data_IF_153569792532
#
_entry.id   IF_153569792532
#
_cell.length_a   1.000
_cell.length_b   1.000
_cell.length_c   1.000
_cell.angle_alpha   90.00
_cell.angle_beta   90.00
_cell.angle_gamma   90.00
#
_symmetry.space_group_name_H-M   'P 1'
#
loop_
_entity.id
_entity.type
_entity.pdbx_description
1 polymer ?
#
# COMPACT_ATOMS: atom_id res chain seq x y z
N UNK A 1 60.63 -42.16 9.75
CA UNK A 1 60.02 -42.07 10.41
C UNK A 1 59.19 -40.92 8.76
N UNK A 2 58.08 -41.12 8.37
CA UNK A 2 57.41 -40.42 7.34
C UNK A 2 56.53 -39.35 7.67
N UNK A 3 55.95 -38.12 7.73
CA UNK A 3 54.74 -37.81 8.17
C UNK A 3 53.83 -37.67 6.37
N UNK A 4 52.99 -38.19 7.67
CA UNK A 4 51.45 -37.92 6.66
C UNK A 4 50.67 -36.76 6.80
N UNK A 5 51.30 -36.30 5.29
CA UNK A 5 49.97 -34.74 5.43
C UNK A 5 49.05 -34.72 5.48
N UNK A 6 48.43 -34.16 6.33
CA UNK A 6 47.25 -34.06 7.27
C UNK A 6 46.55 -32.36 5.81
N UNK A 7 46.50 -32.40 5.01
CA UNK A 7 46.77 -30.72 4.06
C UNK A 7 45.09 -31.20 3.84
N UNK A 8 44.38 -32.74 3.59
CA UNK A 8 43.22 -32.91 3.10
C UNK A 8 41.94 -32.44 3.34
N UNK A 9 42.23 -32.36 4.46
CA UNK A 9 40.49 -32.05 5.24
C UNK A 9 40.12 -30.81 5.08
N UNK A 10 41.47 -29.96 5.29
CA UNK A 10 40.84 -28.55 5.86
C UNK A 10 40.30 -27.53 4.05
N UNK A 11 40.22 -28.36 3.24
CA UNK A 11 40.01 -27.72 1.55
C UNK A 11 38.82 -28.40 1.40
N UNK A 12 38.35 -29.22 2.17
CA UNK A 12 36.83 -29.57 1.32
C UNK A 12 35.59 -28.74 2.40
N UNK A 13 36.21 -28.50 3.76
CA UNK A 13 35.06 -27.68 4.49
C UNK A 13 34.87 -25.95 3.77
N UNK A 14 36.17 -25.92 3.54
CA UNK A 14 36.35 -24.54 2.96
C UNK A 14 35.08 -24.21 1.88
N UNK A 15 35.29 -25.62 0.83
CA UNK A 15 34.29 -25.36 -0.39
C UNK A 15 32.64 -25.87 -0.01
N UNK A 16 32.62 -26.63 0.93
CA UNK A 16 30.93 -26.71 1.27
C UNK A 16 30.25 -24.97 1.81
N UNK A 17 30.93 -24.67 2.99
CA UNK A 17 30.64 -23.52 3.64
C UNK A 17 30.33 -21.90 1.73
N UNK A 18 31.19 -22.16 0.82
CA UNK A 18 31.26 -21.14 0.11
C UNK A 18 30.11 -21.48 -1.05
N UNK A 19 29.70 -22.76 -0.97
CA UNK A 19 28.42 -23.05 -1.68
C UNK A 19 26.85 -23.02 -1.01
N UNK A 20 27.09 -22.88 0.22
CA UNK A 20 26.06 -22.82 0.96
C UNK A 20 25.78 -21.16 1.09
N UNK A 21 26.95 -20.07 0.93
CA UNK A 21 26.67 -18.43 1.46
C UNK A 21 26.29 -18.03 -0.30
N UNK A 22 26.33 -18.61 -1.40
CA UNK A 22 25.92 -17.95 -2.37
C UNK A 22 24.57 -18.29 -2.52
N UNK A 23 24.01 -16.92 -2.29
CA UNK A 23 22.13 -17.07 -3.03
C UNK A 23 21.87 -17.22 -4.13
N UNK A 24 21.14 -18.05 -4.62
CA UNK A 24 20.66 -18.61 -6.12
C UNK A 24 20.99 -17.32 -6.61
N UNK A 25 21.80 -17.41 -7.85
CA UNK A 25 21.23 -15.93 -8.37
C UNK A 25 20.09 -15.70 -9.36
N UNK A 26 19.00 -15.17 -8.16
CA UNK A 26 17.69 -14.13 -8.56
C UNK A 26 17.84 -13.96 -9.99
N UNK A 27 17.72 -14.80 -10.94
CA UNK A 27 17.27 -14.07 -12.28
C UNK A 27 16.13 -13.05 -12.11
N UNK A 28 16.79 -11.66 -11.98
CA UNK A 28 15.59 -10.48 -12.07
C UNK A 28 15.47 -10.97 -13.74
N UNK A 29 14.36 -11.11 -14.37
CA UNK A 29 13.90 -10.75 -14.96
C UNK A 29 14.03 -9.67 -15.68
N UNK A 30 14.89 -8.59 -16.04
CA UNK A 30 15.26 -7.66 -16.58
C UNK A 30 14.44 -7.30 -18.17
N UNK A 31 12.78 -6.99 -17.65
CA UNK A 31 12.01 -6.82 -18.79
C UNK A 31 12.00 -5.86 -19.39
N UNK A 32 12.20 -5.92 -20.97
CA UNK A 32 12.37 -4.80 -21.78
C UNK A 32 12.00 -3.55 -22.07
N UNK A 33 11.29 -3.11 -20.65
CA UNK A 33 10.89 -1.74 -20.11
C UNK A 33 11.85 -1.01 -19.09
N UNK A 34 11.76 -0.06 -19.76
CA UNK A 34 12.57 1.14 -18.62
C UNK A 34 11.57 1.35 -17.25
N UNK A 35 12.34 1.64 -16.46
CA UNK A 35 11.72 2.04 -14.92
C UNK A 35 10.33 2.82 -15.63
N UNK A 36 11.11 4.39 -16.26
CA UNK A 36 10.68 5.30 -16.49
C UNK A 36 9.19 5.16 -17.61
N UNK A 37 8.71 4.01 -18.56
CA UNK A 37 7.85 3.43 -18.91
C UNK A 37 6.55 2.74 -18.04
N UNK A 38 7.11 1.77 -16.85
CA UNK A 38 6.60 1.37 -15.96
C UNK A 38 5.44 2.72 -14.91
N UNK A 39 6.52 3.64 -14.70
CA UNK A 39 6.12 4.36 -13.79
C UNK A 39 5.19 5.49 -14.94
N UNK A 40 5.37 5.44 -16.07
CA UNK A 40 4.42 6.32 -16.64
C UNK A 40 2.79 5.30 -17.18
N UNK A 41 3.09 4.00 -16.70
CA UNK A 41 1.86 3.15 -16.91
C UNK A 41 1.18 3.12 -16.19
N UNK A 42 1.22 3.58 -14.68
CA UNK A 42 1.08 3.34 -13.33
C UNK A 42 0.59 4.67 -13.38
N UNK A 43 1.65 5.73 -14.06
CA UNK A 43 0.55 7.29 -13.64
C UNK A 43 -1.11 7.79 -14.68
N UNK A 44 -0.89 6.84 -16.02
CA UNK A 44 -1.97 6.68 -16.95
C UNK A 44 -2.87 5.92 -16.26
N UNK A 45 -2.59 5.06 -15.89
CA UNK A 45 -3.40 3.99 -15.17
C UNK A 45 -4.46 4.54 -14.13
N UNK A 46 -3.94 5.93 -13.42
CA UNK A 46 -4.66 6.24 -11.83
C UNK A 46 -5.31 7.37 -12.54
N UNK A 47 -5.66 7.96 -13.91
CA UNK A 47 -6.27 8.57 -14.50
C UNK A 47 -8.22 8.50 -14.18
N UNK A 48 -8.71 8.52 -13.03
CA UNK A 48 -9.87 8.25 -13.20
C UNK A 48 -10.33 9.20 -13.73
N UNK A 49 -11.24 9.55 -14.92
CA UNK A 49 -12.48 10.52 -15.25
C UNK A 49 -13.84 10.51 -14.17
N UNK A 50 -13.48 10.34 -13.13
CA UNK A 50 -14.39 10.82 -11.59
C UNK A 50 -14.05 12.20 -11.28
N UNK A 51 -14.64 12.69 -11.01
CA UNK A 51 -14.30 13.91 -10.05
C UNK A 51 -14.60 13.30 -8.41
N UNK A 52 -13.84 14.08 -7.66
CA UNK A 52 -14.04 13.77 -6.50
C UNK A 52 -15.40 13.94 -5.83
N UNK A 53 -16.32 14.64 -5.80
CA UNK A 53 -17.56 14.65 -5.84
C UNK A 53 -18.33 13.21 -6.22
N UNK A 54 -18.29 12.30 -7.69
CA UNK A 54 -19.09 11.41 -7.71
C UNK A 54 -17.95 10.17 -7.04
N UNK A 55 -16.66 10.25 -6.70
CA UNK A 55 -16.26 9.28 -6.09
C UNK A 55 -16.73 9.82 -4.56
N UNK A 56 -16.90 10.69 -3.84
CA UNK A 56 -17.70 10.54 -2.64
C UNK A 56 -19.14 10.46 -2.47
N UNK A 57 -19.90 10.85 -3.28
CA UNK A 57 -21.21 9.97 -3.43
C UNK A 57 -21.19 8.54 -3.41
N UNK A 58 -20.24 7.74 -4.76
CA UNK A 58 -20.69 6.70 -4.26
C UNK A 58 -19.79 5.85 -3.42
N UNK A 59 -18.90 6.52 -2.34
CA UNK A 59 -18.86 5.97 -1.25
C UNK A 59 -19.80 6.16 -0.22
N UNK A 60 -20.95 7.25 -0.28
CA UNK A 60 -21.93 7.46 0.69
C UNK A 60 -23.07 6.62 0.49
N UNK A 61 -22.94 5.55 -0.79
CA UNK A 61 -23.96 4.58 -0.80
C UNK A 61 -23.51 3.21 0.11
N UNK A 62 -22.15 2.89 0.17
CA UNK A 62 -21.54 1.99 0.66
C UNK A 62 -22.37 1.69 2.31
N UNK A 63 -23.29 0.88 2.56
CA UNK A 63 -23.89 0.59 4.00
C UNK A 63 -22.70 0.57 4.84
N UNK A 64 -21.30 0.11 4.99
CA UNK A 64 -20.75 -0.49 5.74
C UNK A 64 -20.09 1.52 6.80
N UNK A 65 -20.01 2.26 5.09
CA UNK A 65 -19.85 3.69 5.61
C UNK A 65 -20.83 4.51 6.06
N UNK A 66 -22.45 4.38 5.64
CA UNK A 66 -23.16 4.78 5.85
C UNK A 66 -23.41 4.34 7.73
N UNK A 67 -23.14 3.07 8.29
CA UNK A 67 -23.75 3.19 9.41
C UNK A 67 -22.64 3.45 10.30
N UNK A 68 -21.26 3.25 9.82
CA UNK A 68 -20.11 4.44 10.36
C UNK A 68 -20.47 5.83 11.01
N UNK A 69 -21.35 6.83 9.11
CA UNK A 69 -21.89 8.10 9.46
C UNK A 69 -22.96 8.07 10.54
N UNK A 70 -23.59 7.45 10.76
CA UNK A 70 -24.79 7.44 11.57
C UNK A 70 -24.54 7.21 13.25
N UNK A 71 -23.24 6.48 13.10
CA UNK A 71 -22.82 6.70 14.73
C UNK A 71 -21.82 7.68 15.15
N UNK A 72 -21.44 8.49 13.88
CA UNK A 72 -20.16 9.73 14.51
C UNK A 72 -20.76 10.63 14.03
N UNK A 73 -22.28 11.30 14.06
CA UNK A 73 -22.97 12.30 13.70
C UNK A 73 -22.26 13.43 14.22
N UNK A 74 -22.18 14.48 13.48
CA UNK A 74 -21.57 15.17 14.19
C UNK A 74 -20.09 15.43 14.26
N UNK A 75 -19.30 14.67 13.76
CA UNK A 75 -17.75 14.29 14.17
C UNK A 75 -17.22 14.63 12.59
N UNK A 76 -16.03 14.84 12.21
CA UNK A 76 -15.49 15.01 11.34
C UNK A 76 -14.59 13.27 11.11
N UNK A 77 -14.83 13.18 9.82
CA UNK A 77 -14.94 12.09 8.92
C UNK A 77 -13.73 11.70 7.99
N UNK A 78 -12.69 10.98 8.68
CA UNK A 78 -11.09 10.75 7.64
C UNK A 78 -10.56 9.55 7.05
N UNK A 79 -10.51 9.15 6.10
CA UNK A 79 -9.91 8.11 5.49
C UNK A 79 -8.47 8.12 5.49
N UNK A 80 -7.86 6.79 6.05
CA UNK A 80 -6.58 6.53 5.90
C UNK A 80 -6.37 5.43 5.16
N UNK A 81 -5.19 5.29 4.34
CA UNK A 81 -4.43 4.53 3.50
C UNK A 81 -3.27 3.63 4.75
N UNK A 82 -3.37 2.63 4.33
CA UNK A 82 -2.01 1.90 5.34
C UNK A 82 -1.20 0.88 4.30
N UNK A 83 -0.39 0.81 4.84
CA UNK A 83 0.98 0.19 4.17
C UNK A 83 0.47 -1.44 3.98
N UNK A 84 -0.41 -1.98 4.74
CA UNK A 84 -0.64 -3.07 4.18
C UNK A 84 -1.94 -3.63 3.18
N UNK A 85 -1.97 -1.55 2.49
CA UNK A 85 -3.02 -2.31 1.64
C UNK A 85 -4.61 -1.78 2.15
N UNK A 86 -5.00 -2.24 3.15
CA UNK A 86 -6.56 -1.69 3.88
C UNK A 86 -6.02 -0.17 4.09
N UNK A 87 -7.70 -0.32 4.43
CA UNK A 87 -7.81 1.38 4.86
C UNK A 87 -8.37 1.53 5.68
N UNK A 88 -8.35 2.85 6.76
CA UNK A 88 -9.18 2.83 7.85
C UNK A 88 -10.03 3.81 7.46
N UNK A 89 -10.76 4.17 8.32
CA UNK A 89 -12.13 5.32 8.41
C UNK A 89 -12.16 5.51 9.89
N UNK A 90 -11.94 6.98 10.27
CA UNK A 90 -11.73 7.32 11.60
C UNK A 90 -12.87 8.76 11.84
N UNK A 91 -13.13 8.70 12.88
CA UNK A 91 -14.24 10.10 13.18
C UNK A 91 -12.85 10.74 14.13
N UNK A 92 -13.44 11.96 14.27
CA UNK A 92 -12.54 13.24 15.35
C UNK A 92 -12.88 12.48 17.08
N UNK A 93 -14.20 11.94 17.22
CA UNK A 93 -14.26 11.01 18.19
C UNK A 93 -13.61 10.29 18.93
N UNK A 94 -12.89 9.19 18.03
CA UNK A 94 -11.69 8.40 18.44
C UNK A 94 -12.19 7.01 17.40
N UNK A 95 -13.30 6.98 17.14
CA UNK A 95 -13.75 5.78 16.60
C UNK A 95 -13.42 4.90 14.96
N UNK A 96 -13.20 4.39 15.26
CA UNK A 96 -12.38 3.76 13.51
C UNK A 96 -12.94 2.26 13.36
N UNK A 97 -12.79 1.89 11.91
CA UNK A 97 -12.96 0.64 11.16
C UNK A 97 -12.47 0.90 10.27
N UNK A 98 -11.80 -0.41 9.91
CA UNK A 98 -10.91 -0.97 8.84
C UNK A 98 -11.32 -1.39 7.60
N UNK A 99 -11.29 -1.32 6.60
CA UNK A 99 -11.85 -1.86 5.35
C UNK A 99 -10.60 -2.93 4.79
N UNK A 100 -10.39 -3.88 4.70
CA UNK A 100 -9.92 -4.85 4.21
C UNK A 100 -9.15 -4.45 2.64
N UNK A 101 -8.61 -5.06 2.39
CA UNK A 101 -7.83 -4.72 0.95
C UNK A 101 -8.46 -4.92 -0.08
N UNK A 102 -9.26 -6.56 -0.12
CA UNK A 102 -9.96 -6.66 -1.28
C UNK A 102 -11.56 -6.29 -1.05
N UNK A 103 -12.06 -5.34 -0.32
CA UNK A 103 -13.19 -5.05 -0.44
C UNK A 103 -13.73 -4.17 -1.59
N UNK A 104 -14.62 -4.15 -2.45
CA UNK A 104 -14.93 -2.90 -3.13
C UNK A 104 -15.13 -1.63 -2.61
N UNK A 105 -15.12 -1.55 -1.34
CA UNK A 105 -15.05 -0.50 -0.22
C UNK A 105 -14.14 0.25 0.17
N UNK A 106 -12.72 -0.71 -0.12
CA UNK A 106 -11.32 -0.06 -0.02
C UNK A 106 -10.82 0.37 -1.65
N UNK A 107 -11.85 -0.14 -2.64
CA UNK A 107 -10.98 0.18 -3.79
C UNK A 107 -11.47 1.75 -4.13
N UNK A 108 -12.86 1.64 -3.50
CA UNK A 108 -13.20 3.15 -3.94
C UNK A 108 -12.85 4.32 -3.33
N UNK A 109 -12.45 3.89 -1.88
CA UNK A 109 -11.42 4.62 -0.78
C UNK A 109 -10.08 4.98 -1.56
N UNK A 110 -9.79 3.80 -1.98
CA UNK A 110 -8.41 4.23 -2.47
C UNK A 110 -8.78 5.21 -3.59
N UNK A 111 -9.71 5.14 -4.39
CA UNK A 111 -9.72 5.87 -5.66
C UNK A 111 -10.12 7.06 -5.44
N UNK A 112 -11.01 7.40 -4.35
CA UNK A 112 -11.00 8.85 -3.55
C UNK A 112 -10.42 9.37 -3.21
N UNK A 113 -9.25 9.09 -2.79
CA UNK A 113 -8.67 9.47 -2.07
C UNK A 113 -6.99 9.94 -2.54
N UNK A 114 -6.72 8.80 -3.97
CA UNK A 114 -5.88 9.79 -4.76
C UNK A 114 -6.20 10.80 -5.48
N UNK A 115 -7.46 10.78 -5.85
CA UNK A 115 -7.88 11.75 -6.55
C UNK A 115 -8.02 13.18 -5.45
N UNK A 116 -8.15 13.18 -4.27
CA UNK A 116 -8.34 14.24 -3.59
C UNK A 116 -6.83 14.79 -3.76
N UNK A 117 -5.58 13.67 -3.38
CA UNK A 117 -4.07 13.85 -3.47
C UNK A 117 -4.21 15.19 -4.91
N UNK A 118 -4.62 14.31 -5.52
CA UNK A 118 -4.34 14.60 -7.43
C UNK A 118 -4.70 15.98 -7.49
N UNK A 119 -5.77 16.33 -7.05
CA UNK A 119 -6.57 17.91 -7.16
C UNK A 119 -6.14 18.82 -5.78
N UNK A 120 -5.14 18.14 -5.04
CA UNK A 120 -4.66 19.26 -3.63
C UNK A 120 -5.77 19.34 -3.03
N UNK A 121 -7.27 18.39 -2.74
CA UNK A 121 -8.68 18.82 -2.24
C UNK A 121 -8.18 17.88 -1.14
N UNK A 122 -9.37 18.22 -0.06
CA UNK A 122 -10.07 17.32 1.25
C UNK A 122 -9.00 16.88 1.82
N UNK A 123 -7.75 17.30 1.74
CA UNK A 123 -6.57 17.19 2.82
C UNK A 123 -6.80 17.73 4.48
N UNK A 124 -6.72 16.90 5.12
CA UNK A 124 -7.10 17.18 6.62
C UNK A 124 -5.66 18.07 7.04
N UNK A 125 -5.82 19.12 7.68
CA UNK A 125 -4.94 20.17 8.49
C UNK A 125 -4.34 19.91 9.26
N UNK A 126 -5.38 19.31 10.19
CA UNK A 126 -5.10 18.05 11.91
C UNK A 126 -4.58 16.99 11.58
N UNK A 127 -4.79 16.76 10.48
CA UNK A 127 -4.48 14.70 10.66
C UNK A 127 -3.34 14.42 9.20
N UNK A 128 -2.45 15.07 9.29
CA UNK A 128 -1.61 14.59 7.84
C UNK A 128 -1.93 12.81 7.49
N UNK A 129 -1.72 12.63 5.76
CA UNK A 129 -1.89 11.73 5.48
C UNK A 129 -3.15 10.79 5.50
N UNK A 130 -4.22 11.86 5.71
CA UNK A 130 -5.79 11.55 6.06
C UNK A 130 -6.29 12.76 4.59
N UNK A 131 -7.40 11.69 4.15
CA UNK A 131 -8.51 12.83 3.75
C UNK A 131 -10.19 13.00 3.90
N UNK A 132 -10.80 13.98 4.28
CA UNK A 132 -11.59 14.80 4.59
C UNK A 132 -12.81 13.97 3.73
N UNK A 133 -13.96 13.47 4.52
CA UNK A 133 -15.34 13.02 3.88
C UNK A 133 -16.18 13.60 4.09
N UNK A 134 -16.52 14.12 5.49
CA UNK A 134 -17.34 14.96 6.14
C UNK A 134 -16.86 15.40 6.92
N UNK A 135 -17.45 16.87 7.32
CA UNK A 135 -17.03 18.00 8.32
C UNK A 135 -17.96 17.42 9.56
#
# INVERSE_FOLDING_TARGET
MNPILANSLVNVGKSLIDQLSIPPPSQYKVGNKTFSAELDNVASTTHINQSTNSLRQNLMQDPAIQSFLSNNAGNEIYFQKRADGSSQILSSSGDAITIFRDSPTNTLIHQYFNQCVSEGVCQSVHRPGTVLLKE
#
